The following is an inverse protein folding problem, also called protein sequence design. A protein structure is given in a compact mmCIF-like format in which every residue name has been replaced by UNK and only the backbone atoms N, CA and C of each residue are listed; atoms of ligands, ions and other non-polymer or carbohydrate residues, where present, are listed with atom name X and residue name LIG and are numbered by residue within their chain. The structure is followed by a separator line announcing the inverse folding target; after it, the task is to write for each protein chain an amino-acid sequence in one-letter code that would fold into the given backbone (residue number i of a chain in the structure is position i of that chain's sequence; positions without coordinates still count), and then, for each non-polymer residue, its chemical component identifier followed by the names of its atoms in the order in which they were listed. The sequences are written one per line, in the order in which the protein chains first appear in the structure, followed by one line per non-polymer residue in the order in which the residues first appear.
data_IF_814848318848
#
_entry.id   IF_814848318848
#
_cell.length_a   1.000
_cell.length_b   1.000
_cell.length_c   1.000
_cell.angle_alpha   90.00
_cell.angle_beta   90.00
_cell.angle_gamma   90.00
#
_symmetry.space_group_name_H-M   'P 1'
#
loop_
_entity.id
_entity.type
_entity.pdbx_description
1 polymer ?
#
# COMPACT_ATOMS: atom_id res chain seq x y z
N UNK A 1 8.38 42.03 3.12
CA UNK A 1 8.78 42.17 4.89
C UNK A 1 8.87 40.70 4.65
N UNK A 2 10.24 40.11 5.07
CA UNK A 2 10.73 38.83 4.97
C UNK A 2 10.97 38.71 6.38
N UNK A 3 10.02 37.32 6.77
CA UNK A 3 9.99 36.47 8.08
C UNK A 3 11.10 35.98 8.15
N UNK A 4 11.54 36.13 9.30
CA UNK A 4 13.52 35.41 9.95
C UNK A 4 13.11 34.12 10.14
N UNK A 5 13.90 33.04 10.35
CA UNK A 5 13.42 32.04 11.33
C UNK A 5 13.76 32.01 13.17
N UNK A 6 13.92 33.52 13.45
CA UNK A 6 14.68 34.13 14.59
C UNK A 6 12.87 34.46 15.45
N UNK A 7 12.43 34.84 14.52
CA UNK A 7 10.85 35.19 15.00
C UNK A 7 9.84 34.39 14.82
N UNK A 8 9.79 32.80 14.93
CA UNK A 8 9.11 31.83 14.69
C UNK A 8 9.58 31.67 16.29
N UNK A 9 10.79 31.15 16.79
CA UNK A 9 10.64 30.41 18.24
C UNK A 9 11.32 31.54 19.95
N UNK A 10 10.35 32.74 19.56
CA UNK A 10 10.39 33.85 20.60
C UNK A 10 9.50 34.44 20.82
N UNK A 11 8.57 34.24 20.00
CA UNK A 11 6.84 34.62 20.52
C UNK A 11 5.98 33.66 20.86
N UNK A 12 4.92 34.01 21.92
CA UNK A 12 3.82 33.12 22.26
C UNK A 12 3.02 32.67 21.03
N UNK A 13 3.03 32.08 20.09
CA UNK A 13 2.88 31.57 19.04
C UNK A 13 2.19 30.45 18.98
N UNK A 14 3.02 29.77 20.31
CA UNK A 14 3.13 28.29 20.40
C UNK A 14 1.26 28.25 21.01
N UNK A 15 0.81 28.51 21.69
CA UNK A 15 -0.38 28.70 22.60
C UNK A 15 -1.63 28.76 21.51
N UNK A 16 -1.56 29.20 20.53
CA UNK A 16 -2.99 29.54 19.40
C UNK A 16 -3.45 28.25 18.70
N UNK A 17 -2.58 27.28 18.27
CA UNK A 17 -3.07 26.33 17.75
C UNK A 17 -2.60 25.04 18.21
N UNK A 18 -2.18 24.36 19.36
CA UNK A 18 -1.76 23.32 20.01
C UNK A 18 -2.71 23.05 20.94
N UNK A 19 -3.14 23.96 21.56
CA UNK A 19 -3.38 22.89 23.10
C UNK A 19 -4.94 22.98 22.89
N UNK A 20 -5.70 22.26 22.38
CA UNK A 20 -6.93 22.52 22.51
C UNK A 20 -7.26 20.96 22.77
N UNK A 21 -6.78 20.24 22.22
CA UNK A 21 -6.63 18.94 23.10
C UNK A 21 -5.24 18.72 23.81
N UNK A 22 -4.61 19.19 24.43
CA UNK A 22 -3.31 18.51 25.48
C UNK A 22 -4.09 17.95 26.45
N UNK A 23 -5.59 18.67 26.84
CA UNK A 23 -5.91 18.01 28.29
C UNK A 23 -6.68 16.77 27.31
N UNK A 24 -7.20 16.36 26.79
CA UNK A 24 -7.86 14.90 25.84
C UNK A 24 -6.80 13.90 25.63
N UNK A 25 -6.56 12.91 26.58
CA UNK A 25 -5.67 12.02 26.51
C UNK A 25 -5.78 10.98 25.63
N UNK A 26 -5.93 11.54 24.38
CA UNK A 26 -6.90 10.62 22.75
C UNK A 26 -5.62 9.94 22.54
N UNK A 27 -3.94 10.33 22.59
CA UNK A 27 -2.88 9.63 22.38
C UNK A 27 -2.68 9.01 23.40
N UNK A 28 -3.14 8.93 24.70
CA UNK A 28 -2.87 7.86 26.23
C UNK A 28 -3.41 5.94 25.77
N UNK A 29 -4.03 6.67 24.96
CA UNK A 29 -5.01 5.30 24.75
C UNK A 29 -4.80 4.05 23.94
N UNK A 30 -3.56 4.32 23.32
CA UNK A 30 -2.19 3.56 22.65
C UNK A 30 -1.15 3.33 23.06
N UNK A 31 -0.97 4.08 23.96
CA UNK A 31 0.69 3.66 24.80
C UNK A 31 0.03 3.17 26.39
N UNK A 32 0.23 1.66 25.89
CA UNK A 32 -0.32 0.47 26.80
C UNK A 32 1.09 0.72 27.44
N UNK A 33 0.56 1.66 29.08
CA UNK A 33 1.36 1.25 30.37
C UNK A 33 0.29 0.24 30.64
N UNK A 34 0.86 -0.77 31.13
CA UNK A 34 -0.01 -2.08 31.73
C UNK A 34 -0.74 -1.81 32.98
N UNK A 35 -1.53 -0.93 32.86
CA UNK A 35 -2.48 -0.87 34.23
C UNK A 35 -3.59 -2.01 34.47
N UNK A 36 -3.42 -2.67 35.03
CA UNK A 36 -4.16 -3.63 35.65
C UNK A 36 -5.45 -3.16 35.79
N UNK A 37 -6.68 -2.67 34.55
CA UNK A 37 -7.67 -2.68 34.65
C UNK A 37 -8.20 -3.33 33.73
N UNK A 38 -9.04 -4.41 33.79
CA UNK A 38 -9.80 -5.28 32.70
C UNK A 38 -10.26 -4.36 32.03
N UNK A 39 -10.46 -3.87 30.99
CA UNK A 39 -11.33 -3.07 30.03
C UNK A 39 -10.40 -3.70 28.38
N UNK A 40 -11.20 -4.36 27.78
CA UNK A 40 -10.89 -4.83 26.33
C UNK A 40 -10.52 -3.28 25.79
N UNK A 41 -9.86 -3.25 25.02
CA UNK A 41 -9.30 -2.24 23.69
C UNK A 41 -11.02 -2.18 22.97
N UNK A 42 -11.24 -1.41 22.71
CA UNK A 42 -12.44 -1.19 21.59
C UNK A 42 -12.06 -1.48 20.26
N UNK A 43 -10.54 -2.20 19.87
CA UNK A 43 -10.37 -2.72 18.59
C UNK A 43 -10.22 -4.45 18.96
N UNK A 44 -10.69 -4.82 19.93
CA UNK A 44 -10.23 -6.10 20.22
C UNK A 44 -11.35 -7.01 20.96
N UNK A 45 -11.52 -8.18 20.68
CA UNK A 45 -12.96 -8.99 21.31
C UNK A 45 -11.96 -9.84 22.84
N UNK A 46 -12.54 -9.97 23.80
CA UNK A 46 -12.41 -10.49 24.93
C UNK A 46 -11.62 -11.73 24.83
N UNK A 47 -11.52 -12.67 23.90
CA UNK A 47 -11.37 -13.95 23.49
C UNK A 47 -10.05 -13.62 22.37
N UNK A 48 -8.97 -12.41 22.24
CA UNK A 48 -7.99 -11.88 21.55
C UNK A 48 -8.42 -11.72 19.99
N UNK A 49 -9.80 -11.71 19.43
CA UNK A 49 -9.66 -12.13 18.42
C UNK A 49 -9.99 -10.17 17.98
N UNK A 50 -9.87 -9.74 16.42
CA UNK A 50 -10.22 -8.53 15.92
C UNK A 50 -11.83 -8.13 16.24
N UNK A 51 -11.82 -6.95 16.68
CA UNK A 51 -13.41 -6.67 16.82
C UNK A 51 -13.77 -6.35 14.86
N UNK A 52 -15.11 -6.27 14.60
CA UNK A 52 -15.97 -6.29 13.65
C UNK A 52 -15.13 -5.07 12.80
N UNK A 53 -15.15 -3.74 13.38
CA UNK A 53 -14.47 -2.46 13.50
C UNK A 53 -13.39 -2.94 12.49
N UNK A 54 -12.38 -3.75 13.45
CA UNK A 54 -10.97 -3.66 12.70
C UNK A 54 -11.41 -4.45 11.90
N UNK A 55 -11.80 -5.65 11.52
CA UNK A 55 -11.61 -6.59 10.29
C UNK A 55 -12.04 -5.98 9.74
N UNK A 56 -13.35 -5.32 9.14
CA UNK A 56 -13.84 -4.50 7.67
C UNK A 56 -12.18 -3.58 7.52
N UNK A 57 -12.42 -2.79 8.47
CA UNK A 57 -10.59 -1.87 8.19
C UNK A 57 -9.42 -2.40 7.50
N UNK A 58 -9.11 -3.65 8.48
CA UNK A 58 -8.29 -4.34 7.67
C UNK A 58 -8.48 -4.74 6.49
N UNK A 59 -9.76 -5.62 5.81
CA UNK A 59 -9.80 -5.87 4.33
C UNK A 59 -10.25 -5.11 3.39
N UNK A 60 -10.81 -3.95 3.69
CA UNK A 60 -10.68 -2.96 2.94
C UNK A 60 -9.08 -2.30 2.06
N UNK A 61 -8.09 -2.23 3.49
CA UNK A 61 -7.20 -1.69 3.47
C UNK A 61 -6.18 -2.91 2.22
N UNK A 62 -6.29 -3.77 2.97
CA UNK A 62 -5.55 -4.98 2.00
C UNK A 62 -5.96 -5.40 0.95
N UNK A 63 -6.95 -5.64 0.56
CA UNK A 63 -8.04 -6.04 -1.04
C UNK A 63 -8.02 -4.80 -1.95
N UNK A 64 -8.67 -3.84 -1.33
CA UNK A 64 -9.09 -2.27 -1.77
C UNK A 64 -7.46 -1.27 -1.91
N UNK A 65 -6.84 -1.32 -1.37
CA UNK A 65 -6.25 -0.32 -0.88
C UNK A 65 -6.36 1.52 -0.57
N UNK A 66 -7.55 1.41 0.50
CA UNK A 66 -8.56 2.18 0.91
C UNK A 66 -8.99 1.89 2.08
N UNK A 67 -9.25 3.00 2.92
CA UNK A 67 -9.98 2.48 4.39
C UNK A 67 -11.81 2.51 3.91
N UNK A 68 -12.69 1.84 4.41
CA UNK A 68 -14.01 1.50 3.84
C UNK A 68 -14.55 2.76 4.28
N UNK A 69 -15.58 3.17 3.22
CA UNK A 69 -16.16 4.69 3.72
C UNK A 69 -17.31 4.01 5.05
N UNK A 70 -18.04 5.33 5.69
CA UNK A 70 -18.90 5.68 6.94
C UNK A 70 -19.84 4.27 6.34
N UNK A 71 -20.48 4.03 5.13
CA UNK A 71 -21.75 3.59 4.81
C UNK A 71 -21.39 1.94 4.78
N UNK A 72 -20.20 1.87 4.45
CA UNK A 72 -19.50 -0.06 3.92
C UNK A 72 -19.37 -0.34 5.58
N UNK A 73 -18.78 0.10 6.54
CA UNK A 73 -18.08 0.00 7.71
C UNK A 73 -19.74 -0.38 8.53
N UNK A 74 -19.97 1.07 8.48
CA UNK A 74 -21.66 0.29 9.55
C UNK A 74 -22.44 -0.67 8.52
N UNK A 75 -22.67 -1.03 7.43
CA UNK A 75 -23.05 -2.01 6.64
C UNK A 75 -22.56 -3.09 7.55
N UNK A 76 -21.22 -3.27 7.57
CA UNK A 76 -20.54 -4.67 7.69
C UNK A 76 -21.00 -5.11 9.31
N UNK A 77 -20.11 -3.86 10.02
CA UNK A 77 -20.83 -4.09 11.32
C UNK A 77 -22.49 -4.50 12.52
N UNK A 78 -22.99 -3.46 11.76
CA UNK A 78 -24.80 -4.27 11.90
C UNK A 78 -25.01 -4.93 11.14
N UNK A 79 -24.32 -5.83 10.43
CA UNK A 79 -25.08 -7.00 9.76
C UNK A 79 -25.09 -7.81 10.19
N UNK A 80 -26.44 -8.41 10.52
CA UNK A 80 -26.62 -9.31 10.69
C UNK A 80 -26.30 -11.26 10.30
N UNK A 81 -26.22 -10.70 8.78
CA UNK A 81 -25.63 -11.69 8.18
C UNK A 81 -24.44 -12.73 8.95
N UNK A 82 -24.52 -14.43 9.15
CA UNK A 82 -23.26 -14.92 9.37
C UNK A 82 -22.55 -15.01 8.44
N UNK A 83 -22.37 -14.96 7.28
CA UNK A 83 -21.28 -14.86 6.34
C UNK A 83 -21.00 -14.11 5.80
N UNK A 84 -21.43 -12.71 6.52
CA UNK A 84 -20.51 -11.13 6.29
C UNK A 84 -19.47 -11.10 5.96
N UNK A 85 -18.15 -11.57 6.55
CA UNK A 85 -17.37 -11.87 6.12
C UNK A 85 -16.86 -12.62 5.23
N UNK A 86 -17.10 -14.18 5.26
CA UNK A 86 -16.61 -14.38 3.21
C UNK A 86 -17.21 -13.58 2.76
N UNK A 87 -18.54 -13.31 2.35
CA UNK A 87 -19.03 -11.96 1.62
C UNK A 87 -18.18 -10.99 1.33
N UNK A 88 -17.52 -10.32 2.54
CA UNK A 88 -17.18 -9.11 2.27
C UNK A 88 -15.84 -9.67 1.17
N UNK A 89 -15.16 -10.51 2.05
CA UNK A 89 -13.74 -11.00 1.38
C UNK A 89 -13.75 -11.16 0.06
N UNK A 90 -15.17 -11.80 -0.03
CA UNK A 90 -15.32 -12.51 -1.89
C UNK A 90 -15.81 -11.18 -2.48
N UNK A 91 -16.46 -10.21 -2.48
CA UNK A 91 -16.87 -9.39 -2.93
C UNK A 91 -15.37 -8.05 -3.23
N UNK A 92 -14.88 -7.88 -1.77
CA UNK A 92 -13.39 -7.10 -2.16
C UNK A 92 -12.46 -7.84 -3.07
N UNK A 93 -12.38 -9.12 -3.31
CA UNK A 93 -11.32 -9.72 -4.05
C UNK A 93 -12.15 -9.57 -5.35
N UNK A 94 -13.01 -9.78 -6.02
CA UNK A 94 -13.97 -9.38 -6.51
C UNK A 94 -14.07 -8.27 -7.70
N UNK A 95 -13.81 -7.08 -6.76
CA UNK A 95 -13.81 -5.46 -7.15
C UNK A 95 -12.57 -5.36 -7.76
N UNK A 96 -12.98 -4.25 -8.53
CA UNK A 96 -12.15 -3.81 -9.51
C UNK A 96 -10.63 -2.83 -8.66
N UNK A 97 -11.13 -2.51 -7.54
CA UNK A 97 -10.27 -1.82 -6.70
C UNK A 97 -9.03 -2.63 -6.20
N UNK A 98 -9.50 -4.17 -6.18
CA UNK A 98 -8.55 -5.39 -5.94
C UNK A 98 -7.33 -5.22 -6.94
N UNK A 99 -8.09 -5.39 -8.40
CA UNK A 99 -6.74 -5.10 -9.13
C UNK A 99 -5.82 -4.38 -9.30
N UNK A 100 -6.13 -2.74 -9.27
CA UNK A 100 -5.95 -1.46 -8.79
C UNK A 100 -4.49 -1.34 -7.83
N UNK A 101 -4.89 -1.93 -6.65
CA UNK A 101 -4.06 -2.12 -5.44
C UNK A 101 -3.35 -3.07 -5.68
N UNK A 102 -3.49 -4.55 -5.70
CA UNK A 102 -2.41 -5.75 -6.28
C UNK A 102 -1.35 -5.57 -7.35
N UNK A 103 -2.03 -4.70 -8.68
CA UNK A 103 -1.22 -4.09 -9.72
C UNK A 103 -0.07 -3.47 -9.22
N UNK A 104 -0.42 -2.62 -8.50
CA UNK A 104 0.59 -1.41 -7.77
C UNK A 104 1.74 -2.49 -7.29
N UNK A 105 1.16 -3.00 -6.12
CA UNK A 105 2.59 -4.09 -5.46
C UNK A 105 2.94 -4.85 -6.33
N UNK A 106 2.44 -5.65 -7.81
CA UNK A 106 3.52 -5.99 -8.86
C UNK A 106 3.81 -5.63 -9.49
N UNK A 107 4.17 -4.20 -9.85
CA UNK A 107 4.50 -3.32 -10.29
C UNK A 107 5.59 -3.13 -9.77
N UNK A 108 5.84 -2.70 -7.97
CA UNK A 108 7.07 -3.06 -7.57
C UNK A 108 7.82 -4.26 -7.88
N UNK A 109 7.65 -5.04 -7.70
CA UNK A 109 8.36 -6.68 -7.43
C UNK A 109 8.96 -6.32 -8.95
N UNK A 110 7.92 -5.61 -9.79
CA UNK A 110 8.30 -6.44 -11.40
C UNK A 110 9.35 -5.04 -12.30
N UNK A 111 9.22 -3.91 -11.21
CA UNK A 111 10.52 -2.54 -11.53
C UNK A 111 9.71 -1.75 -12.42
N UNK A 112 8.65 -1.30 -12.48
CA UNK A 112 7.61 -0.50 -13.26
C UNK A 112 7.91 0.73 -13.44
N UNK A 113 9.35 1.15 -14.21
CA UNK A 113 9.61 2.67 -14.02
C UNK A 113 10.18 2.76 -15.24
N UNK A 114 9.77 4.11 -15.76
CA UNK A 114 10.26 4.47 -16.91
C UNK A 114 11.19 4.96 -17.22
N UNK A 115 12.39 5.79 -15.91
CA UNK A 115 13.67 6.57 -15.88
C UNK A 115 14.79 5.45 -15.34
N UNK A 116 16.07 6.01 -15.70
CA UNK A 116 16.98 5.61 -14.93
C UNK A 116 16.75 5.04 -13.59
N UNK A 117 17.32 3.65 -12.84
CA UNK A 117 18.21 2.45 -14.05
C UNK A 117 17.47 1.93 -14.92
N UNK A 118 15.82 1.48 -14.60
CA UNK A 118 15.36 1.05 -15.29
C UNK A 118 15.05 1.63 -16.58
N UNK A 119 14.66 2.57 -16.78
CA UNK A 119 14.67 3.04 -18.13
C UNK A 119 13.68 2.23 -19.24
N UNK A 120 12.72 1.83 -18.98
CA UNK A 120 11.44 1.56 -19.83
C UNK A 120 10.65 2.24 -20.53
N UNK A 121 10.73 3.58 -20.40
CA UNK A 121 10.03 4.55 -20.83
C UNK A 121 8.51 4.80 -20.95
N UNK A 122 7.72 6.12 -21.02
CA UNK A 122 6.50 5.62 -20.66
C UNK A 122 5.35 4.57 -21.47
N UNK A 123 5.60 5.11 -22.58
CA UNK A 123 5.17 3.87 -23.55
C UNK A 123 4.87 2.35 -23.41
N UNK A 124 6.22 2.00 -23.04
CA UNK A 124 6.32 0.30 -22.68
C UNK A 124 6.05 0.43 -20.90
N UNK A 125 5.85 1.37 -20.05
CA UNK A 125 5.70 1.47 -18.59
C UNK A 125 3.85 0.95 -18.64
N UNK A 126 2.86 2.16 -19.54
CA UNK A 126 1.75 2.08 -19.36
C UNK A 126 1.39 0.31 -20.05
N UNK A 127 2.23 0.07 -21.16
CA UNK A 127 1.98 -1.56 -22.13
C UNK A 127 2.07 -2.44 -20.55
N UNK A 128 3.37 -2.31 -19.99
CA UNK A 128 3.07 -3.51 -19.07
C UNK A 128 2.51 -2.85 -18.04
N UNK A 129 2.28 -2.27 -17.60
CA UNK A 129 1.24 -2.22 -16.11
C UNK A 129 -0.04 -2.85 -16.58
N UNK A 130 -0.80 -2.65 -17.62
CA UNK A 130 -1.90 -3.07 -18.25
C UNK A 130 -1.78 -4.56 -18.08
N UNK A 131 -0.84 -5.21 -18.54
CA UNK A 131 -0.42 -6.56 -18.75
C UNK A 131 -0.27 -7.34 -17.24
N UNK A 132 0.34 -6.59 -15.96
CA UNK A 132 0.01 -6.87 -15.24
C UNK A 132 -1.41 -6.69 -14.12
N UNK A 133 -2.20 -5.60 -14.68
CA UNK A 133 -3.01 -5.31 -14.16
C UNK A 133 -4.16 -6.62 -14.38
N UNK A 134 -3.91 -6.58 -15.66
CA UNK A 134 -5.15 -8.25 -16.58
C UNK A 134 -4.36 -9.37 -15.86
N UNK A 135 -3.12 -9.59 -15.34
CA UNK A 135 -2.91 -10.65 -14.37
C UNK A 135 -3.78 -10.90 -13.35
N UNK A 136 -3.89 -9.83 -12.88
CA UNK A 136 -4.32 -9.78 -11.13
C UNK A 136 -5.73 -9.45 -11.21
N UNK A 137 -6.28 -9.07 -12.13
CA UNK A 137 -7.66 -9.07 -12.64
C UNK A 137 -8.38 -10.13 -12.57
N UNK A 138 -7.85 -11.06 -13.90
CA UNK A 138 -7.87 -12.42 -14.42
C UNK A 138 -7.78 -13.29 -13.29
N UNK A 139 -7.07 -13.32 -12.45
CA UNK A 139 -6.96 -14.33 -11.25
C UNK A 139 -5.81 -15.02 -12.14
N UNK A 140 -5.18 -14.82 -13.22
CA UNK A 140 -4.03 -15.75 -13.89
C UNK A 140 -3.35 -16.85 -13.49
N UNK A 141 -2.86 -17.42 -13.34
CA UNK A 141 -2.36 -18.73 -12.48
C UNK A 141 -0.49 -18.18 -12.60
N UNK A 142 -0.40 -17.93 -11.74
CA UNK A 142 1.26 -17.47 -11.66
C UNK A 142 2.66 -17.51 -12.42
N UNK A 143 2.93 -19.43 -12.27
CA UNK A 143 3.14 -20.22 -13.32
C UNK A 143 3.32 -19.50 -14.82
N UNK A 144 1.60 -19.38 -15.55
CA UNK A 144 1.33 -19.26 -16.58
C UNK A 144 1.82 -17.40 -16.87
N UNK A 145 1.80 -16.92 -15.41
CA UNK A 145 2.31 -15.14 -15.91
C UNK A 145 3.84 -15.50 -16.24
N UNK A 146 4.53 -16.05 -15.17
CA UNK A 146 6.07 -15.90 -15.20
C UNK A 146 6.28 -16.70 -16.39
N UNK A 147 6.15 -17.71 -16.84
CA UNK A 147 6.22 -18.54 -18.32
C UNK A 147 5.97 -17.29 -19.60
N UNK A 148 5.09 -16.87 -19.25
CA UNK A 148 4.41 -15.74 -20.48
C UNK A 148 5.84 -14.42 -20.11
N UNK A 149 5.95 -13.82 -19.46
CA UNK A 149 7.24 -12.95 -18.97
C UNK A 149 8.90 -13.54 -19.27
N UNK A 150 8.85 -14.41 -19.26
CA UNK A 150 10.31 -14.74 -19.22
C UNK A 150 10.81 -15.77 -21.02
N UNK A 151 9.69 -15.91 -21.15
CA UNK A 151 9.80 -16.27 -22.91
C UNK A 151 9.61 -15.19 -23.99
N UNK A 152 8.62 -14.47 -23.58
CA UNK A 152 8.44 -12.99 -24.11
C UNK A 152 9.24 -12.82 -25.36
N UNK A 153 9.26 -12.32 -26.56
CA UNK A 153 9.87 -11.55 -27.57
C UNK A 153 8.58 -10.32 -28.18
N UNK A 154 9.64 -9.51 -28.56
CA UNK A 154 8.89 -8.62 -29.72
C UNK A 154 9.08 -6.85 -29.35
N UNK A 155 8.35 -6.60 -29.54
CA UNK A 155 8.63 -4.70 -29.09
C UNK A 155 8.04 -4.37 -27.59
N UNK A 156 8.86 -3.98 -27.05
CA UNK A 156 8.03 -2.97 -25.88
C UNK A 156 6.91 -2.74 -25.74
N UNK A 157 6.77 -1.76 -26.66
CA UNK A 157 5.65 -0.96 -26.99
C UNK A 157 4.45 -1.71 -27.40
N UNK A 158 4.54 -3.29 -28.14
CA UNK A 158 3.28 -3.80 -28.75
C UNK A 158 3.47 -5.31 -27.61
N UNK A 159 4.43 -5.72 -27.23
CA UNK A 159 4.49 -6.91 -26.28
C UNK A 159 4.66 -7.15 -25.38
N UNK A 160 3.60 -6.43 -24.27
CA UNK A 160 3.86 -6.49 -22.98
C UNK A 160 4.50 -6.64 -21.96
N UNK A 161 4.69 -8.20 -22.39
CA UNK A 161 5.98 -9.50 -21.64
C UNK A 161 7.56 -9.17 -21.65
N UNK A 162 7.48 -8.74 -22.58
CA UNK A 162 8.64 -8.62 -23.47
C UNK A 162 9.98 -7.35 -22.34
N UNK A 163 8.73 -6.63 -21.31
CA UNK A 163 9.41 -5.47 -20.96
C UNK A 163 9.87 -6.33 -19.60
N UNK A 164 9.49 -8.00 -18.84
CA UNK A 164 10.24 -7.89 -18.00
C UNK A 164 11.89 -8.04 -18.22
N UNK A 165 11.86 -8.59 -19.28
CA UNK A 165 13.54 -8.85 -19.74
C UNK A 165 14.14 -7.09 -19.53
N UNK A 166 14.08 -6.33 -20.16
CA UNK A 166 14.07 -4.92 -19.94
C UNK A 166 14.00 -4.28 -18.74
N UNK A 167 13.59 -4.53 -17.79
CA UNK A 167 13.36 -3.94 -16.06
C UNK A 167 14.42 -4.21 -15.58
N UNK A 168 15.69 -4.84 -15.99
CA UNK A 168 16.48 -4.41 -15.03
C UNK A 168 17.61 -3.07 -15.70
N UNK A 169 19.29 -2.69 -14.83
CA UNK A 169 19.33 -1.80 -14.79
C UNK A 169 20.52 -2.26 -16.06
N UNK A 170 20.93 -3.65 -15.60
CA UNK A 170 22.03 -4.61 -16.64
C UNK A 170 21.36 -5.01 -18.06
N UNK A 171 21.44 -4.77 -19.20
CA UNK A 171 21.05 -5.42 -20.48
C UNK A 171 21.91 -6.39 -20.60
N UNK A 172 22.73 -7.54 -19.29
CA UNK A 172 23.96 -8.73 -19.88
C UNK A 172 22.70 -10.40 -19.29
N UNK A 173 22.93 -10.62 -19.73
CA UNK A 173 22.57 -12.16 -19.64
C UNK A 173 22.47 -12.85 -17.71
N UNK A 174 23.52 -11.85 -16.98
CA UNK A 174 23.57 -11.98 -15.90
C UNK A 174 22.27 -11.18 -15.06
N UNK A 175 22.40 -9.81 -15.70
CA UNK A 175 21.51 -8.89 -15.26
C UNK A 175 20.07 -9.57 -15.63
N UNK A 176 19.96 -10.63 -16.58
CA UNK A 176 18.10 -11.28 -16.67
C UNK A 176 17.95 -12.30 -15.88
N UNK A 177 19.55 -12.79 -15.62
CA UNK A 177 19.51 -13.88 -14.78
C UNK A 177 19.33 -13.45 -13.31
N UNK A 178 19.79 -12.51 -12.72
CA UNK A 178 19.61 -11.84 -11.87
C UNK A 178 17.90 -11.23 -11.55
N UNK A 179 17.63 -10.43 -12.37
CA UNK A 179 15.92 -10.15 -11.93
C UNK A 179 15.05 -11.70 -11.77
N UNK A 180 15.52 -12.63 -13.08
CA UNK A 180 14.45 -13.89 -13.25
C UNK A 180 14.48 -14.63 -11.85
N UNK A 181 15.22 -14.99 -11.48
CA UNK A 181 16.11 -15.29 -9.73
C UNK A 181 15.22 -15.02 -8.61
N UNK A 182 15.63 -13.71 -8.64
CA UNK A 182 14.90 -12.70 -7.62
C UNK A 182 13.48 -12.74 -7.59
N UNK A 183 12.91 -12.14 -8.80
CA UNK A 183 11.33 -12.19 -9.35
C UNK A 183 10.67 -13.87 -8.73
N UNK A 184 11.43 -15.03 -9.37
CA UNK A 184 10.71 -16.06 -9.52
C UNK A 184 10.93 -17.11 -8.62
N UNK A 185 12.22 -16.97 -7.98
CA UNK A 185 12.24 -17.81 -7.32
C UNK A 185 13.48 -17.68 -5.49
N UNK A 186 13.10 -16.09 -5.55
CA UNK A 186 13.63 -15.11 -4.47
C UNK A 186 15.13 -15.56 -3.81
N UNK A 187 15.58 -16.06 -4.88
CA UNK A 187 17.23 -15.92 -4.90
C UNK A 187 17.55 -14.79 -4.97
N UNK A 188 18.78 -13.97 -3.97
CA UNK A 188 19.52 -13.55 -3.73
C UNK A 188 20.76 -13.56 -4.74
N UNK A 189 21.35 -12.66 -5.88
CA UNK A 189 22.10 -12.73 -6.35
C UNK A 189 23.45 -12.36 -5.80
N UNK A 190 23.57 -11.98 -4.88
CA UNK A 190 24.88 -12.27 -4.36
C UNK A 190 25.39 -13.16 -3.25
N UNK A 191 23.96 -14.25 -2.95
CA UNK A 191 24.33 -14.87 -2.26
C UNK A 191 24.61 -16.40 -2.61
N UNK A 192 24.28 -16.33 -4.21
CA UNK A 192 24.59 -17.39 -4.84
C UNK A 192 26.26 -17.68 -5.12
N UNK A 193 26.56 -18.76 -5.26
CA UNK A 193 28.11 -19.42 -6.02
C UNK A 193 28.31 -19.20 -7.61
N UNK A 194 29.37 -18.57 -7.40
CA UNK A 194 29.89 -18.15 -8.88
C UNK A 194 29.24 -19.06 -9.78
N UNK A 195 29.91 -20.45 -9.65
CA UNK A 195 29.08 -21.68 -10.95
C UNK A 195 27.71 -21.38 -10.72
N UNK A 196 27.13 -20.95 -9.75
CA UNK A 196 25.69 -21.19 -10.26
C UNK A 196 25.55 -19.59 -10.76
N UNK A 197 25.57 -18.84 -10.33
CA UNK A 197 25.51 -17.53 -11.36
C UNK A 197 25.80 -17.59 -12.98
N UNK A 198 26.68 -18.07 -13.04
CA UNK A 198 27.01 -18.95 -14.61
C UNK A 198 26.19 -19.53 -15.24
N UNK A 199 25.88 -20.04 -14.21
CA UNK A 199 24.95 -21.33 -14.80
C UNK A 199 23.37 -20.89 -15.21
N UNK A 200 23.12 -19.82 -14.50
CA UNK A 200 22.08 -19.07 -14.43
C UNK A 200 21.66 -17.97 -15.74
N UNK A 201 23.33 -17.35 -16.10
CA UNK A 201 23.39 -16.51 -17.04
C UNK A 201 22.95 -16.94 -18.01
N UNK A 202 23.80 -18.12 -18.57
CA UNK A 202 24.17 -19.30 -19.70
C UNK A 202 22.60 -19.30 -20.25
N UNK A 203 21.42 -19.47 -19.23
CA UNK A 203 19.89 -19.54 -20.12
C UNK A 203 19.54 -18.75 -20.69
N UNK A 204 20.19 -17.31 -20.82
CA UNK A 204 19.67 -16.04 -20.86
C UNK A 204 20.79 -15.45 -21.67
N UNK A 205 22.05 -16.24 -22.31
CA UNK A 205 23.06 -16.03 -23.44
C UNK A 205 21.95 -15.70 -24.66
N UNK A 206 21.06 -15.68 -24.83
CA UNK A 206 20.50 -15.73 -25.81
C UNK A 206 19.91 -14.74 -26.37
N UNK A 207 19.20 -14.11 -25.35
CA UNK A 207 18.81 -12.69 -25.35
C UNK A 207 19.50 -11.29 -25.79
N UNK A 208 18.54 -11.06 -26.69
CA UNK A 208 19.52 -9.71 -27.51
C UNK A 208 18.17 -8.36 -27.49
N UNK A 209 18.91 -7.30 -27.13
CA UNK A 209 17.90 -6.55 -27.27
C UNK A 209 18.14 -5.36 -27.90
N UNK A 210 17.43 -4.97 -29.19
CA UNK A 210 17.79 -3.85 -30.40
C UNK A 210 16.82 -3.04 -30.62
N UNK A 211 17.74 -1.73 -30.70
CA UNK A 211 16.56 -0.28 -31.03
C UNK A 211 15.92 -0.51 -32.24
N UNK A 212 14.52 0.21 -32.22
CA UNK A 212 14.39 0.19 -33.09
C UNK A 212 14.45 1.48 -34.45
N UNK A 213 13.77 1.97 -35.13
CA UNK A 213 13.62 3.33 -36.40
C UNK A 213 13.08 4.20 -35.48
N UNK A 214 11.89 3.88 -34.46
CA UNK A 214 11.24 4.45 -33.63
C UNK A 214 11.51 4.69 -32.61
N UNK A 215 11.18 6.21 -32.28
CA UNK A 215 12.20 7.12 -30.90
C UNK A 215 11.64 5.69 -29.20
N UNK A 216 12.53 5.19 -29.12
CA UNK A 216 12.68 4.83 -27.63
C UNK A 216 11.87 3.42 -27.91
N UNK A 217 11.85 2.90 -28.95
CA UNK A 217 11.21 1.40 -29.59
C UNK A 217 12.34 0.38 -29.20
N UNK A 218 12.03 -0.89 -28.73
CA UNK A 218 13.35 -1.48 -28.25
C UNK A 218 12.65 -2.86 -28.36
N UNK A 219 13.49 -3.93 -29.03
CA UNK A 219 12.87 -4.91 -29.69
C UNK A 219 13.93 -6.28 -29.06
N UNK A 220 12.87 -7.03 -28.06
CA UNK A 220 13.63 -8.13 -27.47
C UNK A 220 13.41 -9.61 -28.64
N UNK A 221 14.66 -9.81 -28.63
CA UNK A 221 14.57 -11.20 -29.86
C UNK A 221 15.71 -12.14 -29.05
N UNK A 222 15.70 -13.53 -30.06
CA UNK A 222 16.54 -14.18 -29.34
C UNK A 222 17.63 -14.45 -30.75
N UNK A 223 19.12 -15.07 -30.01
CA UNK A 223 19.91 -15.35 -31.65
C UNK A 223 20.15 -16.74 -30.69
N UNK A 224 19.83 -17.58 -32.11
CA UNK A 224 20.19 -19.46 -31.52
C UNK A 224 18.82 -19.72 -31.11
N UNK A 225 19.50 -20.74 -30.38
CA UNK A 225 18.72 -21.71 -29.29
C UNK A 225 18.29 -21.06 -28.00
N UNK A 226 16.66 -21.22 -27.97
CA UNK A 226 16.04 -20.34 -26.78
C UNK A 226 16.59 -21.14 -25.22
N UNK A 227 17.74 -21.05 -24.54
CA UNK A 227 17.74 -21.57 -23.62
C UNK A 227 16.68 -21.23 -22.42
N UNK A 228 16.25 -20.10 -22.59
CA UNK A 228 15.32 -19.50 -21.22
C UNK A 228 14.19 -20.52 -21.37
N UNK A 229 13.81 -21.55 -22.17
CA UNK A 229 12.96 -22.54 -22.39
C UNK A 229 13.10 -23.96 -21.17
N UNK A 230 14.65 -24.24 -21.39
CA UNK A 230 14.72 -24.75 -20.04
C UNK A 230 15.33 -24.36 -18.44
N UNK A 231 15.45 -23.04 -18.47
CA UNK A 231 15.32 -22.04 -16.98
C UNK A 231 13.86 -22.29 -16.98
N UNK A 232 12.85 -22.02 -17.71
CA UNK A 232 11.37 -22.03 -17.10
C UNK A 232 10.97 -23.12 -16.85
N UNK A 233 11.32 -24.61 -17.69
CA UNK A 233 11.27 -26.08 -17.22
C UNK A 233 11.52 -26.48 -16.24
N UNK A 234 12.94 -25.93 -15.75
CA UNK A 234 13.55 -26.17 -14.31
C UNK A 234 12.59 -25.12 -13.44
N UNK A 235 12.40 -24.36 -13.79
CA UNK A 235 11.71 -23.53 -12.31
C UNK A 235 10.36 -24.11 -11.66
N UNK A 236 9.63 -24.47 -12.98
CA UNK A 236 8.83 -25.05 -12.76
C UNK A 236 8.87 -26.33 -12.41
N UNK A 237 9.68 -26.96 -12.38
CA UNK A 237 9.77 -28.79 -12.05
C UNK A 237 10.86 -28.43 -10.54
N UNK A 238 12.26 -28.41 -11.11
CA UNK A 238 13.08 -28.74 -10.10
C UNK A 238 12.62 -27.77 -9.20
N UNK A 239 12.90 -26.86 -9.36
CA UNK A 239 12.96 -25.69 -8.55
C UNK A 239 10.85 -25.26 -8.01
N UNK A 240 10.61 -25.75 -8.08
CA UNK A 240 8.97 -25.59 -7.93
C UNK A 240 8.69 -25.34 -6.34
N UNK A 241 9.23 -25.50 -5.69
CA UNK A 241 8.87 -24.93 -4.60
C UNK A 241 9.75 -23.95 -4.12
N UNK A 242 11.22 -23.48 -4.16
CA UNK A 242 11.53 -22.35 -4.13
C UNK A 242 10.41 -21.31 -4.94
N UNK A 243 10.25 -20.98 -6.47
CA UNK A 243 9.30 -20.66 -7.01
C UNK A 243 7.84 -20.21 -6.47
N UNK A 244 6.73 -21.19 -5.69
CA UNK A 244 5.78 -21.37 -4.84
C UNK A 244 6.37 -20.55 -3.52
N UNK A 245 7.71 -20.87 -2.28
CA UNK A 245 7.77 -20.16 -2.14
C UNK A 245 8.07 -18.78 -1.84
N UNK A 246 8.59 -18.30 -3.04
CA UNK A 246 8.89 -16.77 -3.90
C UNK A 246 7.65 -15.92 -3.66
N UNK A 247 6.83 -16.64 -4.16
CA UNK A 247 5.47 -15.74 -4.10
C UNK A 247 4.84 -15.59 -2.79
N UNK A 248 4.44 -16.83 -2.21
CA UNK A 248 3.97 -16.50 -0.68
C UNK A 248 4.68 -15.79 0.03
N UNK A 249 6.10 -15.70 0.01
CA UNK A 249 6.93 -15.17 0.83
C UNK A 249 6.57 -13.14 0.21
N UNK A 250 6.47 -13.02 -0.21
CA UNK A 250 5.73 -11.53 -0.19
C UNK A 250 4.11 -11.47 -0.26
N UNK A 251 3.58 -12.13 -0.24
CA UNK A 251 1.87 -12.45 0.58
C UNK A 251 2.25 -12.37 1.76
N UNK A 252 2.56 -12.98 2.52
CA UNK A 252 2.62 -12.99 4.02
C UNK A 252 3.61 -11.99 4.40
N UNK A 253 4.36 -11.73 4.16
CA UNK A 253 5.07 -10.27 4.29
C UNK A 253 3.88 -8.69 4.15
N UNK A 254 3.27 -8.64 2.97
CA UNK A 254 1.93 -7.89 2.72
C UNK A 254 1.19 -7.76 3.49
N UNK A 255 0.71 -8.86 4.13
CA UNK A 255 -0.07 -9.07 4.91
C UNK A 255 -0.03 -9.19 6.53
N UNK A 256 1.05 -10.16 6.84
CA UNK A 256 1.50 -10.24 8.11
C UNK A 256 2.89 -9.75 8.64
N UNK A 257 3.63 -9.30 7.43
CA UNK A 257 4.72 -8.50 7.99
C UNK A 257 5.92 -9.86 8.17
N UNK A 258 5.75 -11.08 7.67
CA UNK A 258 6.63 -12.34 7.86
C UNK A 258 7.72 -12.04 6.60
N UNK A 259 8.68 -12.24 7.21
CA UNK A 259 9.79 -12.60 6.93
C UNK A 259 9.98 -13.77 6.08
N UNK A 260 9.24 -15.18 6.51
CA UNK A 260 9.88 -16.10 5.70
C UNK A 260 8.29 -16.34 5.40
N UNK A 261 8.07 -17.17 4.33
CA UNK A 261 6.15 -17.49 4.18
C UNK A 261 6.19 -18.61 5.28
N UNK A 262 4.91 -18.84 5.53
CA UNK A 262 4.48 -20.13 5.82
C UNK A 262 4.36 -21.15 5.23
N UNK A 263 4.77 -22.79 5.49
CA UNK A 263 4.88 -23.48 4.62
C UNK A 263 3.11 -23.96 4.90
N UNK A 264 2.46 -23.69 5.18
CA UNK A 264 0.54 -23.95 4.66
C UNK A 264 0.21 -23.13 3.99
N UNK A 265 0.95 -21.77 4.11
CA UNK A 265 0.41 -20.93 2.72
C UNK A 265 0.74 -21.35 1.67
N UNK A 266 2.16 -21.81 1.50
CA UNK A 266 3.15 -22.51 -0.09
C UNK A 266 1.86 -23.50 -0.19
N UNK A 267 1.67 -24.58 0.77
CA UNK A 267 1.04 -25.61 0.31
C UNK A 267 -0.97 -25.51 -0.55
N UNK A 268 -1.44 -24.31 0.44
CA UNK A 268 -2.25 -23.40 -0.51
C UNK A 268 -2.59 -23.00 -1.44
N UNK A 269 -1.28 -22.30 -1.70
CA UNK A 269 -1.54 -22.00 -3.10
C UNK A 269 -0.67 -22.51 -4.28
N UNK A 270 -0.11 -23.49 -4.27
CA UNK A 270 -0.06 -24.69 -4.67
C UNK A 270 -1.34 -25.87 -4.86
N UNK A 271 -2.14 -25.83 -4.53
CA UNK A 271 -3.10 -27.23 -4.37
C UNK A 271 -4.23 -25.81 -5.34
N UNK A 272 -3.93 -24.68 -4.95
CA UNK A 272 -5.25 -23.59 -5.83
C UNK A 272 -4.83 -23.29 -7.76
N UNK A 273 -3.44 -23.64 -7.75
CA UNK A 273 -2.98 -23.89 -9.13
C UNK A 273 -2.27 -22.50 -9.55
N UNK A 274 -1.32 -22.69 -8.08
CA UNK A 274 -0.94 -20.89 -8.24
C UNK A 274 -1.75 -19.52 -8.21
N UNK A 275 -2.94 -19.73 -8.18
CA UNK A 275 -3.86 -18.11 -8.08
C UNK A 275 -3.36 -17.50 -6.61
N UNK A 276 -3.64 -16.44 -6.95
CA UNK A 276 -3.72 -14.96 -5.79
C UNK A 276 -5.16 -14.76 -4.98
N UNK A 277 -6.26 -14.98 -5.48
CA UNK A 277 -7.39 -14.95 -4.76
C UNK A 277 -7.89 -15.42 -3.99
N UNK A 278 -7.53 -17.30 -4.91
CA UNK A 278 -8.08 -18.37 -3.68
C UNK A 278 -6.96 -18.52 -2.41
N UNK A 279 -5.82 -17.75 -2.81
CA UNK A 279 -4.82 -18.11 -1.51
C UNK A 279 -5.60 -16.80 -0.42
N UNK A 280 -5.88 -15.59 -0.99
CA UNK A 280 -5.54 -14.58 -0.44
C UNK A 280 -7.22 -14.57 0.82
N UNK A 281 -8.17 -15.17 -0.13
CA UNK A 281 -9.56 -15.68 0.53
C UNK A 281 -8.95 -16.77 1.46
N UNK A 282 -8.40 -17.45 1.66
CA UNK A 282 -8.20 -18.47 2.44
C UNK A 282 -7.32 -17.40 3.79
N UNK A 283 -6.74 -16.70 3.44
CA UNK A 283 -5.54 -16.33 4.24
C UNK A 283 -6.73 -15.62 5.32
N UNK A 284 -7.59 -14.63 4.44
CA UNK A 284 -8.06 -13.42 5.09
C UNK A 284 -9.39 -14.17 6.12
N UNK A 285 -9.90 -15.25 5.70
CA UNK A 285 -10.66 -16.15 6.90
C UNK A 285 -9.96 -17.33 7.81
N UNK A 286 -8.49 -17.24 7.44
CA UNK A 286 -7.59 -17.61 9.15
C UNK A 286 -7.93 -16.96 10.05
N UNK A 287 -7.49 -18.12 10.93
CA UNK A 287 -7.57 -17.29 12.59
C UNK A 287 -5.87 -16.67 12.39
N UNK A 288 -5.46 -16.70 11.64
CA UNK A 288 -4.63 -15.33 11.83
C UNK A 288 -4.41 -14.16 11.35
N UNK A 289 -5.29 -13.98 10.63
CA UNK A 289 -6.08 -12.85 9.68
C UNK A 289 -6.73 -12.43 10.72
N UNK A 290 -6.94 -12.60 11.95
CA UNK A 290 -8.58 -12.58 12.79
C UNK A 290 -7.52 -12.21 14.04
N UNK A 291 -6.61 -12.61 14.49
CA UNK A 291 -6.05 -11.43 15.67
C UNK A 291 -6.27 -10.60 15.72
N UNK A 292 -6.24 -10.30 16.95
CA UNK A 292 -6.54 -8.74 18.03
C UNK A 292 -5.03 -8.07 17.62
N UNK A 293 -4.76 -6.74 17.55
CA UNK A 293 -3.75 -5.96 17.46
C UNK A 293 -2.46 -6.19 18.93
N UNK A 294 -3.57 -5.98 20.30
CA UNK A 294 -3.34 -6.55 21.41
C UNK A 294 -2.84 -7.47 22.21
N UNK A 295 -3.40 -8.57 22.26
CA UNK A 295 -3.68 -9.76 22.86
C UNK A 295 -3.02 -10.94 21.51
N UNK A 296 -3.63 -10.44 20.08
CA UNK A 296 -3.41 -11.78 19.53
C UNK A 296 -1.87 -11.10 18.73
N UNK A 297 -1.46 -10.69 18.99
CA UNK A 297 0.00 -9.89 18.24
C UNK A 297 -0.18 -9.81 16.62
N UNK A 298 -1.52 -9.59 15.95
CA UNK A 298 -1.48 -9.31 14.61
C UNK A 298 -0.06 -7.63 14.43
N UNK A 299 0.57 -7.96 13.51
CA UNK A 299 1.52 -6.98 13.41
C UNK A 299 1.10 -5.80 12.70
N UNK A 300 1.60 -4.46 13.55
CA UNK A 300 1.42 -3.27 13.50
C UNK A 300 2.02 -2.57 12.16
N UNK A 301 1.23 -2.62 10.97
CA UNK A 301 2.06 -2.00 9.56
C UNK A 301 1.38 0.16 9.81
N UNK A 302 2.30 0.52 9.04
CA UNK A 302 1.95 1.63 8.49
C UNK A 302 1.01 1.85 7.02
N UNK A 303 0.49 2.03 7.16
CA UNK A 303 -0.14 2.65 5.36
C UNK A 303 0.57 2.70 4.67
N UNK A 304 0.49 2.17 3.13
CA UNK A 304 1.37 2.06 2.49
C UNK A 304 1.13 3.58 1.84
N UNK A 305 2.47 4.36 1.51
CA UNK A 305 2.58 5.88 1.15
C UNK A 305 1.45 6.04 0.37
N UNK A 306 1.16 5.32 -1.26
CA UNK A 306 -0.15 5.44 -1.78
C UNK A 306 -1.27 5.71 -1.07
N UNK A 307 -1.86 4.41 -0.35
CA UNK A 307 -3.27 4.48 0.52
C UNK A 307 -2.88 5.40 1.33
N UNK A 308 -2.06 6.10 2.32
CA UNK A 308 -2.13 7.00 3.23
C UNK A 308 -2.32 8.58 2.46
N UNK A 309 -1.75 8.46 1.52
CA UNK A 309 -2.03 9.92 0.47
C UNK A 309 -3.65 9.42 0.04
N UNK A 310 -3.51 8.73 -0.19
CA UNK A 310 -5.27 8.80 -1.50
C UNK A 310 -6.74 8.89 -0.06
N UNK A 311 -5.94 8.26 1.26
CA UNK A 311 -7.23 8.04 2.38
C UNK A 311 -6.84 9.55 2.71
N UNK A 312 -5.98 10.66 2.80
CA UNK A 312 -6.08 11.92 3.08
C UNK A 312 -6.98 12.80 2.53
N UNK A 313 -6.54 12.23 1.23
CA UNK A 313 -7.22 13.09 0.30
C UNK A 313 -8.94 13.01 -0.16
N UNK A 314 -9.23 11.43 0.02
CA UNK A 314 -10.79 11.44 0.09
C UNK A 314 -11.31 11.89 1.08
N UNK A 315 -10.96 11.75 2.06
CA UNK A 315 -11.22 12.61 3.26
C UNK A 315 -11.41 14.04 3.42
N UNK A 316 -10.85 14.53 3.00
CA UNK A 316 -10.19 16.06 2.86
C UNK A 316 -10.69 16.79 1.19
N UNK A 317 -11.55 15.78 0.43
CA UNK A 317 -12.08 16.40 -0.60
C UNK A 317 -10.59 17.41 -1.59
N UNK A 318 -9.26 16.56 -1.20
CA UNK A 318 -8.08 17.45 -1.67
C UNK A 318 -7.66 16.60 -3.45
N UNK A 319 -7.00 17.56 -4.32
CA UNK A 319 -6.41 17.14 -5.05
C UNK A 319 -4.96 16.69 -5.16
N UNK A 320 -3.98 15.59 -6.12
CA UNK A 320 -2.77 15.51 -5.71
C UNK A 320 -2.18 16.16 -6.50
N UNK A 321 -0.74 16.60 -6.66
CA UNK A 321 0.15 17.06 -7.75
C UNK A 321 1.40 15.99 -7.64
N UNK A 322 1.59 15.65 -9.43
CA UNK A 322 2.87 14.33 -8.96
C UNK A 322 3.72 15.29 -9.53
N UNK A 323 4.84 14.76 -10.16
CA UNK A 323 6.46 15.16 -10.48
C UNK A 323 6.84 14.20 -11.05
N UNK A 324 7.38 14.45 -12.68
CA UNK A 324 8.33 13.18 -13.05
C UNK A 324 9.59 13.99 -13.85
N UNK A 325 10.49 13.45 -14.26
CA UNK A 325 11.83 13.98 -14.76
C UNK A 325 11.32 13.58 -16.29
N UNK A 326 10.35 12.95 -16.81
CA UNK A 326 9.78 12.61 -18.38
C UNK A 326 8.94 13.92 -18.71
N UNK A 327 9.18 14.53 -19.68
CA UNK A 327 8.41 15.49 -19.86
C UNK A 327 6.84 15.21 -20.27
N UNK A 328 6.04 15.88 -20.50
CA UNK A 328 5.20 15.82 -20.62
C UNK A 328 4.53 15.99 -22.07
N UNK A 329 3.49 15.43 -22.36
CA UNK A 329 2.02 14.86 -21.94
C UNK A 329 2.36 13.49 -21.35
N UNK A 330 3.25 12.96 -21.84
CA UNK A 330 3.85 11.83 -21.08
C UNK A 330 3.30 11.19 -19.24
N UNK A 331 3.50 11.79 -18.85
CA UNK A 331 3.52 11.94 -17.40
C UNK A 331 2.32 13.29 -16.76
N UNK A 332 1.43 13.44 -17.34
CA UNK A 332 0.45 14.42 -17.24
C UNK A 332 -0.64 13.07 -16.47
N UNK A 333 -0.80 13.90 -14.97
CA UNK A 333 -1.75 13.27 -14.47
C UNK A 333 -2.94 13.97 -13.67
N UNK A 334 -4.16 13.90 -13.95
CA UNK A 334 -4.92 14.59 -13.39
C UNK A 334 -5.14 14.86 -11.91
N UNK A 335 -5.26 15.65 -11.09
CA UNK A 335 -5.51 15.94 -9.66
C UNK A 335 -5.96 15.18 -9.21
N UNK A 336 -7.09 14.04 -9.28
CA UNK A 336 -7.94 13.39 -9.11
C UNK A 336 -7.69 12.13 -8.87
N UNK A 337 -6.48 11.96 -9.49
CA UNK A 337 -6.19 10.69 -9.95
C UNK A 337 -5.50 9.90 -8.49
N UNK A 338 -5.95 8.95 -8.04
CA UNK A 338 -5.52 8.12 -7.10
C UNK A 338 -3.82 7.50 -7.08
N UNK A 339 -2.86 7.86 -5.95
CA UNK A 339 -1.98 7.30 -5.42
C UNK A 339 -1.20 5.74 -6.26
N UNK A 340 -2.47 4.68 -5.80
CA UNK A 340 -2.06 3.81 -5.82
C UNK A 340 -2.56 3.51 -7.77
N UNK A 341 -2.96 4.15 -8.47
CA UNK A 341 -3.57 4.03 -9.80
C UNK A 341 -2.06 4.79 -10.39
N UNK A 342 -0.91 5.07 -9.92
CA UNK A 342 0.14 5.73 -10.86
C UNK A 342 1.05 4.24 -11.32
N UNK A 343 1.35 4.18 -12.62
CA UNK A 343 1.45 3.31 -13.36
C UNK A 343 2.95 3.34 -13.17
N UNK A 344 3.83 4.25 -13.36
CA UNK A 344 5.33 4.41 -13.23
C UNK A 344 5.83 4.76 -12.37
N UNK A 345 6.48 4.29 -11.55
CA UNK A 345 7.62 4.23 -10.29
C UNK A 345 8.34 5.43 -10.45
N UNK A 346 8.81 5.92 -11.79
CA UNK A 346 9.29 7.59 -11.66
C UNK A 346 8.25 8.62 -11.57
N UNK A 347 7.24 8.55 -11.69
CA UNK A 347 6.04 9.39 -11.28
C UNK A 347 5.84 9.68 -9.61
N UNK A 348 6.19 10.27 -9.08
CA UNK A 348 5.76 10.70 -7.22
C UNK A 348 5.80 11.69 -6.71
N UNK A 349 5.41 11.84 -5.84
CA UNK A 349 5.56 13.56 -5.15
C UNK A 349 6.11 13.65 -3.33
N UNK A 350 6.67 14.93 -3.30
CA UNK A 350 7.21 14.54 -1.89
C UNK A 350 6.59 13.67 -0.52
N UNK A 351 5.03 13.93 -0.54
CA UNK A 351 4.31 12.97 -0.04
C UNK A 351 4.93 11.70 0.20
N UNK A 352 4.52 10.79 -0.90
CA UNK A 352 4.99 9.63 -1.60
C UNK A 352 6.44 9.40 -1.24
N UNK A 353 7.65 10.23 -1.18
CA UNK A 353 8.90 9.46 -1.28
C UNK A 353 8.96 10.10 0.55
N UNK A 354 8.52 11.02 1.47
CA UNK A 354 8.57 11.25 2.46
C UNK A 354 8.24 9.86 3.09
N UNK A 355 7.23 9.65 2.64
CA UNK A 355 6.10 8.23 2.95
C UNK A 355 6.68 6.44 2.79
N UNK A 356 7.41 6.53 1.99
CA UNK A 356 8.67 5.16 1.90
C UNK A 356 7.57 4.66 0.32
N UNK A 357 7.49 5.49 -0.61
CA UNK A 357 7.26 4.65 -1.66
C UNK A 357 8.18 4.16 -2.29
N UNK A 358 8.50 2.93 -3.35
CA UNK A 358 9.17 2.12 -3.52
C UNK A 358 9.88 2.74 -4.75
N UNK A 359 11.45 3.31 -5.13
CA UNK A 359 11.36 3.34 -6.59
C UNK A 359 11.05 2.74 -7.70
N UNK A 360 11.30 1.63 -7.39
CA UNK A 360 11.28 -0.30 -8.51
C UNK A 360 12.23 0.56 -8.72
N UNK A 361 13.66 0.03 -8.47
CA UNK A 361 14.81 0.17 -8.82
C UNK A 361 15.07 -0.96 -8.86
N UNK A 362 15.07 -2.11 -7.93
CA UNK A 362 15.70 -3.44 -7.53
C UNK A 362 14.53 -4.53 -7.57
N UNK A 363 13.62 -4.37 -7.34
CA UNK A 363 12.02 -5.17 -7.03
C UNK A 363 12.33 -5.98 -5.80
N UNK A 364 13.10 -5.69 -4.87
CA UNK A 364 13.27 -5.71 -3.24
C UNK A 364 12.09 -5.55 -2.89
N UNK A 365 11.43 -6.32 -2.27
CA UNK A 365 10.39 -5.94 -0.67
C UNK A 365 10.87 -4.64 -0.25
N UNK A 366 12.23 -5.00 0.21
CA UNK A 366 13.00 -4.09 1.29
C UNK A 366 12.98 -2.54 0.77
N UNK A 367 12.51 -2.35 -0.64
CA UNK A 367 12.67 -1.00 -0.92
C UNK A 367 11.28 -0.36 -0.43
N UNK A 368 10.08 -0.68 -0.08
CA UNK A 368 9.39 -0.10 0.51
C UNK A 368 9.42 0.04 2.15
N UNK A 369 9.80 1.37 2.30
CA UNK A 369 9.50 1.72 3.74
C UNK A 369 8.43 2.03 4.59
N UNK A 370 8.14 1.24 5.34
CA UNK A 370 7.14 1.46 6.06
C UNK A 370 7.02 1.90 7.61
N UNK A 371 8.28 2.07 7.51
CA UNK A 371 8.84 2.49 9.24
C UNK A 371 8.75 3.72 9.48
N UNK A 372 8.27 4.26 10.13
CA UNK A 372 8.17 5.19 10.77
C UNK A 372 9.25 6.30 11.18
N UNK A 373 9.46 7.35 10.37
CA UNK A 373 10.31 8.19 10.86
C UNK A 373 10.59 9.34 11.60
N UNK A 374 11.09 10.06 11.88
CA UNK A 374 10.77 11.47 13.02
C UNK A 374 10.26 12.52 11.84
N UNK A 375 10.93 12.18 10.87
CA UNK A 375 10.74 13.23 9.63
C UNK A 375 8.97 13.33 9.19
N UNK A 376 8.10 12.10 8.93
CA UNK A 376 6.82 11.54 8.50
C UNK A 376 6.55 11.95 10.11
N UNK A 377 7.15 11.66 11.53
CA UNK A 377 6.44 12.84 12.60
C UNK A 377 5.75 14.17 12.45
N UNK A 378 7.16 14.62 12.25
CA UNK A 378 7.24 16.19 12.05
C UNK A 378 5.98 16.73 10.94
N UNK A 379 5.97 15.91 9.76
CA UNK A 379 5.46 16.46 8.92
C UNK A 379 4.08 16.11 9.29
N UNK A 380 3.42 15.16 9.67
CA UNK A 380 2.27 14.96 10.31
C UNK A 380 1.62 15.95 11.20
N UNK A 381 2.34 16.71 12.14
CA UNK A 381 2.43 17.33 13.01
C UNK A 381 2.45 18.69 12.43
N UNK A 382 3.41 19.10 11.92
CA UNK A 382 3.69 20.80 11.03
C UNK A 382 2.83 20.87 9.57
N UNK A 383 2.74 20.37 8.91
CA UNK A 383 2.12 20.67 7.46
C UNK A 383 1.47 21.54 7.53
N UNK A 384 1.88 22.97 7.04
CA UNK A 384 0.35 23.62 6.78
C UNK A 384 -0.23 23.58 5.65
N UNK A 385 -0.01 22.51 4.45
CA UNK A 385 -0.56 21.95 3.58
C UNK A 385 -1.76 20.92 4.26
N UNK A 386 -1.19 20.11 5.24
CA UNK A 386 -1.99 18.87 5.75
C UNK A 386 -2.99 19.96 6.42
N UNK A 387 -3.12 21.01 7.14
CA UNK A 387 -3.62 21.41 7.99
C UNK A 387 -4.91 22.53 7.43
N UNK A 388 -4.47 22.85 6.00
CA UNK A 388 -5.75 23.70 5.30
C UNK A 388 -6.59 22.46 4.67
N UNK A 389 -5.60 21.23 4.09
CA UNK A 389 -6.74 19.96 3.56
C UNK A 389 -7.87 19.51 4.83
N UNK A 390 -7.38 19.57 5.96
CA UNK A 390 -8.47 19.03 7.21
C UNK A 390 -9.40 20.35 7.31
N UNK A 391 -9.05 21.43 6.90
CA UNK A 391 -9.30 22.86 7.20
C UNK A 391 -11.26 22.62 6.09
N UNK A 392 -10.71 22.07 5.18
CA UNK A 392 -12.10 21.72 4.21
C UNK A 392 -13.33 20.87 4.85
N UNK A 393 -13.12 20.11 5.90
CA UNK A 393 -13.70 19.05 6.83
C UNK A 393 -14.92 20.17 7.32
N UNK A 394 -14.56 21.18 7.92
CA UNK A 394 -15.03 22.38 8.77
C UNK A 394 -16.25 23.10 7.49
N UNK A 395 -15.75 22.62 6.04
CA UNK A 395 -16.86 23.94 5.41
C UNK A 395 -18.22 22.75 4.37
N UNK A 396 -17.54 21.72 5.05
CA UNK A 396 -18.60 20.62 4.71
C UNK A 396 -20.01 21.07 5.23
N UNK A 397 -20.59 21.43 4.02
CA UNK A 397 -22.24 21.62 4.08
C UNK A 397 -23.10 20.88 5.47
N UNK A 398 -23.35 19.19 5.46
CA UNK A 398 -23.53 18.10 5.84
C UNK A 398 -23.43 18.92 7.85
N UNK A 399 -21.79 19.67 7.94
CA UNK A 399 -21.81 19.89 9.76
C UNK A 399 -22.55 20.51 10.29
N UNK A 400 -22.92 21.65 9.26
CA UNK A 400 -23.93 23.32 9.33
C UNK A 400 -25.16 22.60 9.86
N UNK A 401 -25.90 21.93 9.43
CA UNK A 401 -27.31 20.80 10.25
C UNK A 401 -27.12 20.01 11.30
N UNK A 402 -26.20 19.32 11.72
CA UNK A 402 -25.28 18.36 12.86
C UNK A 402 -25.12 19.21 14.14
N UNK A 403 -25.44 18.93 15.06
CA UNK A 403 -25.04 18.46 16.43
C UNK A 403 -23.46 18.43 16.43
N UNK A 404 -22.94 18.94 17.63
CA UNK A 404 -21.19 18.16 17.76
C UNK A 404 -21.45 16.48 17.92
N UNK A 405 -22.36 16.39 18.51
CA UNK A 405 -22.32 14.98 18.57
C UNK A 405 -22.40 13.55 17.99
N UNK A 406 -22.91 14.01 16.93
CA UNK A 406 -23.59 13.43 15.54
C UNK A 406 -21.95 14.04 14.51
N UNK A 407 -21.52 15.28 14.88
CA UNK A 407 -19.94 15.27 14.10
C UNK A 407 -19.23 14.40 14.54
N UNK A 408 -19.20 14.23 16.07
CA UNK A 408 -17.67 13.52 16.76
C UNK A 408 -17.80 11.99 15.99
N UNK A 409 -19.17 11.41 16.32
CA UNK A 409 -19.49 10.62 15.70
C UNK A 409 -19.48 10.03 13.86
N UNK A 410 -19.70 10.98 13.02
CA UNK A 410 -19.40 11.20 12.32
C UNK A 410 -17.62 10.99 11.55
N UNK A 411 -17.08 11.55 12.26
CA UNK A 411 -15.56 11.87 11.97
C UNK A 411 -14.64 10.30 12.34
N UNK A 412 -15.21 10.08 13.56
CA UNK A 412 -14.95 8.56 13.96
C UNK A 412 -15.14 7.44 12.89
N UNK A 413 -16.26 7.67 12.41
CA UNK A 413 -16.74 6.42 11.79
C UNK A 413 -15.66 6.53 10.19
N UNK A 414 -15.50 7.82 10.09
CA UNK A 414 -14.75 8.47 8.51
C UNK A 414 -13.29 8.05 8.61
N UNK A 415 -12.69 8.16 9.37
CA UNK A 415 -11.66 8.32 9.94
C UNK A 415 -10.70 6.39 10.07
N UNK A 416 -11.96 6.27 11.42
CA UNK A 416 -11.25 5.33 12.48
C UNK A 416 -12.30 3.73 12.08
N UNK A 417 -13.14 4.04 11.22
CA UNK A 417 -14.00 3.10 10.60
C UNK A 417 -14.75 2.65 11.98
N UNK A 418 -15.24 3.05 13.08
CA UNK A 418 -15.85 2.93 14.47
C UNK A 418 -16.45 3.83 14.89
N UNK A 419 -17.24 4.12 15.77
CA UNK A 419 -18.03 4.68 16.66
C UNK A 419 -17.27 4.85 17.70
N UNK A 420 -17.25 6.59 18.01
CA UNK A 420 -16.21 6.55 19.81
C UNK A 420 -17.18 5.76 21.05
N UNK A 421 -15.90 5.33 21.68
CA UNK A 421 -16.16 5.06 22.99
C UNK A 421 -17.23 6.02 23.59
N UNK A 422 -17.65 5.51 24.74
CA UNK A 422 -18.61 6.37 25.75
C UNK A 422 -17.75 7.23 26.17
N UNK A 423 -16.43 6.81 26.90
CA UNK A 423 -15.50 7.74 27.35
C UNK A 423 -14.91 8.85 26.60
N UNK A 424 -14.35 8.28 25.19
CA UNK A 424 -14.06 8.99 23.88
C UNK A 424 -15.24 10.47 23.65
N UNK A 425 -16.39 9.73 23.21
CA UNK A 425 -17.58 10.88 23.27
C UNK A 425 -17.59 12.04 24.58
N UNK A 426 -17.61 11.48 25.98
CA UNK A 426 -17.90 11.96 26.88
C UNK A 426 -16.93 13.52 26.79
N UNK A 427 -15.30 13.21 27.12
CA UNK A 427 -14.49 13.74 27.14
C UNK A 427 -14.07 14.68 25.74
N UNK A 428 -14.63 14.37 24.32
CA UNK A 428 -15.14 15.52 23.54
C UNK A 428 -15.95 16.54 24.02
N UNK A 429 -17.03 16.15 24.11
CA UNK A 429 -18.30 17.23 24.43
C UNK A 429 -18.27 17.74 25.54
N UNK A 430 -17.24 16.96 26.51
CA UNK A 430 -16.83 17.95 27.53
C UNK A 430 -15.58 19.19 27.44
N UNK A 431 -15.09 18.81 27.02
CA UNK A 431 -13.66 19.78 26.22
C UNK A 431 -14.54 20.91 25.55
N UNK A 432 -15.50 20.55 24.08
CA UNK A 432 -16.29 21.52 23.82
C UNK A 432 -17.28 22.36 24.09
N UNK A 433 -17.89 21.79 25.46
CA UNK A 433 -18.53 22.81 26.15
C UNK A 433 -17.48 23.93 26.77
N UNK A 434 -16.48 23.84 27.10
CA UNK A 434 -15.33 24.91 28.01
C UNK A 434 -14.74 25.57 26.82
N UNK A 435 -15.11 25.51 25.21
CA UNK A 435 -14.63 26.20 24.35
C UNK A 435 -14.99 27.61 24.06
N UNK A 436 -14.49 28.70 23.82
CA UNK A 436 -14.75 30.08 23.54
C UNK A 436 -16.06 29.93 22.54
N UNK A 437 -17.22 30.36 22.23
CA UNK A 437 -18.11 31.08 21.01
C UNK A 437 -16.79 31.34 19.97
N UNK A 438 -17.70 30.81 19.15
CA UNK A 438 -16.87 31.52 17.92
C UNK A 438 -16.24 30.86 17.09
N UNK A 439 -14.71 31.42 16.67
CA UNK A 439 -13.71 30.74 16.31
C UNK A 439 -13.03 29.39 16.99
N UNK A 440 -12.71 29.24 18.04
CA UNK A 440 -12.62 27.91 18.80
C UNK A 440 -13.50 27.01 18.73
N UNK A 441 -15.13 26.81 18.91
CA UNK A 441 -15.77 26.23 18.17
C UNK A 441 -15.97 25.60 17.02
N UNK A 442 -15.38 26.58 16.01
CA UNK A 442 -16.50 26.43 14.72
C UNK A 442 -14.61 25.28 14.03
N UNK A 443 -13.78 25.82 15.01
CA UNK A 443 -12.37 24.82 14.51
C UNK A 443 -12.80 23.32 14.82
N UNK A 444 -13.45 22.96 16.09
CA UNK A 444 -13.01 21.84 16.61
C UNK A 444 -13.47 20.54 15.79
N UNK A 445 -13.67 20.69 14.64
CA UNK A 445 -13.95 19.34 13.42
C UNK A 445 -12.83 19.59 13.31
N UNK A 446 -12.05 20.26 12.96
CA UNK A 446 -11.27 20.12 11.92
C UNK A 446 -9.54 20.15 12.96
N UNK A 447 -9.94 20.30 14.01
CA UNK A 447 -9.04 19.98 15.29
C UNK A 447 -9.16 18.50 15.70
N UNK A 448 -10.28 18.06 15.81
CA UNK A 448 -10.04 17.07 16.04
C UNK A 448 -10.06 15.72 14.59
N UNK A 449 -10.16 16.34 13.51
CA UNK A 449 -9.65 15.58 12.40
C UNK A 449 -8.14 15.22 12.65
N UNK A 450 -7.94 16.15 12.94
CA UNK A 450 -6.07 16.35 13.08
C UNK A 450 -5.60 15.42 14.29
N UNK A 451 -6.33 14.84 15.20
CA UNK A 451 -5.88 14.13 16.30
C UNK A 451 -6.50 12.91 15.63
N UNK A 452 -7.30 12.89 15.14
CA UNK A 452 -7.68 11.31 14.88
C UNK A 452 -6.47 10.74 13.71
N UNK A 453 -6.23 11.68 12.67
CA UNK A 453 -5.37 11.56 11.76
C UNK A 453 -3.87 10.93 12.25
N UNK A 454 -3.67 11.85 13.58
CA UNK A 454 -2.23 11.52 13.78
C UNK A 454 -2.23 10.64 14.99
N UNK A 455 -3.76 9.68 15.02
CA UNK A 455 -3.70 8.48 15.87
C UNK A 455 -2.96 7.35 15.13
N UNK A 456 -2.24 6.31 16.31
CA UNK A 456 -1.84 5.06 16.02
C UNK A 456 -3.12 4.54 14.98
N UNK A 457 -3.80 4.52 15.51
CA UNK A 457 -5.41 3.36 14.51
C UNK A 457 -5.78 3.76 13.48
N UNK A 458 -5.65 5.54 13.09
CA UNK A 458 -5.64 6.03 11.69
C UNK A 458 -4.34 5.34 10.80
N UNK A 459 -3.07 5.74 11.14
CA UNK A 459 -1.41 5.46 10.74
C UNK A 459 -1.26 3.89 10.39
N UNK A 460 -1.90 3.04 11.49
CA UNK A 460 -0.92 1.80 11.03
C UNK A 460 -2.63 0.41 10.85
N UNK A 461 -2.30 -0.12 10.21
CA UNK A 461 -3.38 -1.25 10.47
C UNK A 461 -3.06 -2.37 11.15
N UNK A 462 -4.26 -2.42 12.01
CA UNK A 462 -3.91 -3.26 13.35
C UNK A 462 -4.82 -4.73 13.09
#
# INVERSE_FOLDING_TARGET
MSWTRRSFLGGSVATAGLPVFAGVNLLGAAAGSASKGKGVAPWEKADGRASNEVFVRRAYVDFAGRIPTKVEAQGYVFSRNPERKTALVDDLLAAESFADYWSMRFCDVLRVKSEFPINLWPNAVYVYHRRIHAFVKNDEPWDHFARALLLSTGSDFRDAEANFLRSTARRTPEGFAEIAALTFLGWEWNDLTEARRKELADYFACVRIKNTREWKEEIVQIEGEDRRVAFVDRMLGEWRKDFARAFVQRVDYWLFGLEKPDPKHVEIFVDNGYRLRPLLRELALSSLYERGPVTGDFPYRRLDAEVLDDVICDLTDSGRSYQSIAPEPFTFLPAKRRSILIEDGSISNAFLLLFGRPARDTGHLSERHNEITAKQRLYLLNSGSLFQRLGRIVDNKDYRRQNMAEIVQDLYWRFLSRAPTKQEKRQLLDHFAVLKPGQEKWRFPRDLAWCLLNSREFLYQH
#
